data_IF_264594510854
#
_entry.id   IF_264594510854
#
_cell.length_a   1.000
_cell.length_b   1.000
_cell.length_c   1.000
_cell.angle_alpha   90.00
_cell.angle_beta   90.00
_cell.angle_gamma   90.00
#
_symmetry.space_group_name_H-M   'P 1'
#
loop_
_entity.id
_entity.type
_entity.pdbx_description
1 polymer ?
#
# COMPACT_ATOMS: atom_id res chain seq x y z
N UNK A 1 17.55 -6.53 23.94
CA UNK A 1 16.90 -6.49 23.65
C UNK A 1 16.17 -6.30 22.87
N UNK A 2 16.05 -6.61 23.37
CA UNK A 2 15.00 -7.03 22.54
C UNK A 2 14.78 -6.67 21.97
N UNK A 3 14.34 -6.16 21.32
CA UNK A 3 13.60 -5.69 20.85
C UNK A 3 13.46 -5.79 20.26
N UNK A 4 13.62 -5.69 20.59
CA UNK A 4 12.33 -4.99 20.64
C UNK A 4 11.98 -5.60 19.03
N UNK A 5 11.95 -6.69 19.01
CA UNK A 5 11.07 -7.03 18.20
C UNK A 5 10.11 -6.55 17.56
N UNK A 6 9.70 -5.55 16.66
CA UNK A 6 8.72 -5.20 16.12
C UNK A 6 8.06 -6.32 15.41
N UNK A 7 7.26 -6.82 15.51
CA UNK A 7 6.62 -8.46 15.10
C UNK A 7 6.13 -7.52 13.92
N UNK A 8 6.04 -8.38 12.53
CA UNK A 8 6.07 -7.44 11.45
C UNK A 8 4.62 -7.46 11.21
N UNK A 9 3.93 -8.53 11.41
CA UNK A 9 2.38 -8.56 12.01
C UNK A 9 1.58 -7.74 12.59
N UNK A 10 2.39 -6.70 13.66
CA UNK A 10 2.33 -5.19 14.37
C UNK A 10 2.28 -4.33 13.21
N UNK A 11 3.35 -4.50 12.68
CA UNK A 11 3.73 -3.22 11.99
C UNK A 11 2.17 -3.67 10.58
N UNK A 12 2.16 -4.58 10.20
CA UNK A 12 1.20 -5.06 8.87
C UNK A 12 -0.11 -4.83 9.62
N UNK A 13 -0.68 -4.49 10.53
CA UNK A 13 -2.05 -4.40 10.98
C UNK A 13 -1.80 -2.88 11.12
N UNK A 14 -0.76 -2.02 11.90
CA UNK A 14 -0.81 -0.36 11.81
C UNK A 14 -1.02 -0.06 10.51
N UNK A 15 -0.07 -0.15 9.62
CA UNK A 15 -0.61 -0.29 8.11
C UNK A 15 -1.62 -0.66 7.69
N UNK A 16 -2.39 -1.25 7.62
CA UNK A 16 -3.46 -1.13 7.29
C UNK A 16 -4.55 -0.72 7.88
N UNK A 17 -4.26 -0.36 9.50
CA UNK A 17 -5.19 0.98 9.85
C UNK A 17 -5.41 2.02 9.04
N UNK A 18 -3.34 2.65 8.82
CA UNK A 18 -3.46 3.59 8.33
C UNK A 18 -4.35 3.67 7.00
N UNK A 19 -3.98 2.86 5.90
CA UNK A 19 -4.48 2.82 4.69
C UNK A 19 -6.18 2.82 4.66
N UNK A 20 -6.89 1.92 5.56
CA UNK A 20 -8.22 2.15 6.10
C UNK A 20 -8.87 3.22 6.31
N UNK A 21 -7.96 4.01 7.39
CA UNK A 21 -8.61 5.60 7.54
C UNK A 21 -8.17 6.39 6.65
N UNK A 22 -7.36 6.48 5.70
CA UNK A 22 -7.00 6.94 4.16
C UNK A 22 -8.09 7.12 3.04
N UNK A 23 -8.60 5.78 3.18
CA UNK A 23 -9.32 5.22 2.41
C UNK A 23 -11.03 5.61 2.49
N UNK A 24 -11.07 6.04 4.07
CA UNK A 24 -12.50 6.10 4.22
C UNK A 24 -12.37 7.36 3.82
N UNK A 25 -11.61 8.50 4.04
CA UNK A 25 -11.69 9.96 4.45
C UNK A 25 -11.61 10.26 3.00
N UNK A 26 -10.89 9.77 1.83
CA UNK A 26 -10.94 9.45 0.42
C UNK A 26 -12.07 9.25 -0.30
N UNK A 27 -13.50 8.92 0.29
CA UNK A 27 -14.34 8.06 -0.08
C UNK A 27 -14.02 6.44 -0.62
N UNK A 28 -13.18 6.03 -0.55
CA UNK A 28 -12.85 4.46 -1.10
C UNK A 28 -12.99 3.36 -0.08
N UNK A 29 -12.55 2.12 0.03
CA UNK A 29 -12.27 1.23 0.95
C UNK A 29 -11.56 0.53 0.80
N UNK A 30 -10.85 -0.42 1.52
CA UNK A 30 -9.67 -1.36 1.22
C UNK A 30 -10.75 -2.53 0.86
N UNK A 31 -9.70 -3.47 -0.21
CA UNK A 31 -10.69 -4.99 -0.28
C UNK A 31 -11.34 -5.35 1.06
N UNK A 32 -11.78 -5.66 0.44
CA UNK A 32 -12.86 -6.66 1.66
C UNK A 32 -12.52 -8.13 1.54
N UNK A 33 -11.13 -8.71 0.64
CA UNK A 33 -10.54 -9.54 1.01
C UNK A 33 -9.44 -9.48 1.54
N UNK A 34 -9.61 -9.85 2.95
CA UNK A 34 -8.19 -9.32 4.25
C UNK A 34 -7.07 -9.98 3.93
N UNK A 35 -7.27 -11.28 2.88
CA UNK A 35 -5.87 -11.99 2.43
C UNK A 35 -5.15 -11.51 1.63
N UNK A 36 -5.00 -10.71 0.91
CA UNK A 36 -5.27 -9.86 -0.35
C UNK A 36 -4.50 -8.54 0.26
N UNK A 37 -5.23 -7.75 1.19
CA UNK A 37 -4.80 -6.83 1.92
C UNK A 37 -3.42 -7.46 2.37
N UNK A 38 -3.45 -8.05 3.14
CA UNK A 38 -2.12 -8.51 3.81
C UNK A 38 -1.05 -8.73 3.06
N UNK A 39 -1.40 -9.18 2.09
CA UNK A 39 -0.18 -9.75 1.01
C UNK A 39 0.07 -8.54 0.45
N UNK A 40 -0.78 -7.56 -0.13
CA UNK A 40 -0.35 -6.40 -0.86
C UNK A 40 0.61 -5.33 0.98
N UNK A 41 0.38 -5.40 1.89
CA UNK A 41 0.87 -4.48 2.83
C UNK A 41 2.00 -5.11 2.91
N UNK A 42 2.20 -6.64 3.22
CA UNK A 42 3.69 -6.87 3.52
C UNK A 42 4.08 -6.98 2.10
N UNK A 43 3.96 -6.79 0.98
CA UNK A 43 5.17 -6.56 0.08
C UNK A 43 5.67 -4.78 0.11
N UNK A 44 4.54 -4.17 0.43
CA UNK A 44 4.62 -2.62 0.30
C UNK A 44 6.27 -2.42 1.65
N UNK A 45 5.85 -3.39 3.24
CA UNK A 45 6.77 -3.09 3.94
C UNK A 45 7.95 -3.71 3.52
N UNK A 46 7.89 -4.97 2.50
CA UNK A 46 9.20 -5.30 2.31
C UNK A 46 10.17 -4.60 1.34
N UNK A 47 9.33 -3.56 0.57
CA UNK A 47 9.56 -2.46 -0.37
C UNK A 47 10.37 -1.19 0.52
N UNK A 48 9.92 -1.13 1.75
CA UNK A 48 9.85 -0.30 2.42
C UNK A 48 11.34 -0.30 3.01
N UNK A 49 11.53 -1.68 3.51
CA UNK A 49 12.73 -2.25 4.23
C UNK A 49 13.98 -1.79 2.95
N UNK A 50 13.76 -2.60 1.78
CA UNK A 50 14.47 -2.53 0.87
C UNK A 50 14.95 -1.06 0.25
N UNK A 51 14.32 -0.42 -0.24
CA UNK A 51 14.18 0.81 -0.80
C UNK A 51 13.66 2.19 -0.08
N UNK A 52 13.29 2.46 1.24
CA UNK A 52 13.26 3.39 2.36
C UNK A 52 11.97 3.84 1.82
N UNK A 53 11.14 3.61 0.87
CA UNK A 53 9.42 3.62 0.58
C UNK A 53 8.70 2.76 0.35
N UNK A 54 7.59 2.94 0.59
CA UNK A 54 6.64 1.45 0.32
C UNK A 54 5.56 1.78 -1.25
N UNK A 55 6.86 1.18 -1.82
CA UNK A 55 6.71 1.74 -3.57
C UNK A 55 5.74 0.14 -3.33
N UNK A 56 4.83 1.03 -4.48
CA UNK A 56 3.66 0.15 -4.98
C UNK A 56 4.38 -1.53 -5.44
N UNK A 57 3.63 -2.79 -4.88
CA UNK A 57 4.45 -3.97 -5.25
C UNK A 57 3.93 -3.94 -6.91
N UNK A 58 2.83 -3.81 -7.32
CA UNK A 58 2.50 -3.68 -9.04
C UNK A 58 3.31 -3.03 -9.71
N UNK A 59 3.84 -1.98 -9.54
CA UNK A 59 4.29 -1.21 -10.31
C UNK A 59 6.57 -1.46 -10.27
N UNK A 60 6.79 -1.00 -11.77
CA UNK A 60 8.47 -1.15 -11.40
C UNK A 60 9.31 -0.16 -10.38
N UNK A 61 9.97 -0.39 -10.32
CA UNK A 61 11.20 0.41 -9.23
C UNK A 61 12.13 0.83 -10.34
N UNK A 62 12.49 2.01 -11.40
CA UNK A 62 13.25 2.16 -12.15
C UNK A 62 14.58 2.74 -11.65
N UNK A 63 15.17 3.10 -10.49
CA UNK A 63 16.19 3.48 -9.90
C UNK A 63 16.10 5.36 -9.83
N UNK A 64 15.06 5.91 -10.49
CA UNK A 64 15.07 7.29 -10.64
C UNK A 64 13.94 7.62 -10.08
N UNK A 65 14.82 8.95 -8.24
CA UNK A 65 13.57 8.98 -7.58
C UNK A 65 12.36 9.76 -8.14
N UNK A 66 13.19 10.43 -9.14
CA UNK A 66 11.66 11.78 -9.83
C UNK A 66 10.66 10.86 -10.36
N UNK A 67 10.92 9.51 -10.87
CA UNK A 67 9.91 8.61 -11.51
C UNK A 67 9.28 7.65 -10.54
N UNK A 68 10.10 6.97 -9.43
CA UNK A 68 9.70 6.26 -8.33
C UNK A 68 8.73 6.70 -7.51
N UNK A 69 8.98 8.46 -6.89
CA UNK A 69 7.82 8.95 -6.20
C UNK A 69 6.68 8.77 -6.48
N UNK A 70 6.54 8.73 -7.55
CA UNK A 70 5.02 8.19 -8.29
C UNK A 70 4.22 7.25 -7.66
N UNK A 71 4.79 6.61 -7.58
CA UNK A 71 4.48 5.06 -7.25
C UNK A 71 4.48 4.48 -5.67
N UNK A 72 4.90 5.44 -5.14
CA UNK A 72 4.46 5.61 -3.37
C UNK A 72 3.29 5.19 -3.10
N UNK A 73 3.15 3.91 -2.38
CA UNK A 73 1.53 3.63 -2.10
C UNK A 73 0.94 5.16 -0.60
N UNK A 74 -0.17 5.65 -1.36
CA UNK A 74 -1.27 5.19 -2.22
C UNK A 74 -0.36 6.18 -3.83
N UNK A 75 -0.28 5.12 -4.98
CA UNK A 75 0.52 5.82 -6.15
C UNK A 75 -0.41 6.79 -6.39
N UNK A 76 0.32 7.64 -7.50
CA UNK A 76 -0.04 8.72 -7.57
C UNK A 76 -1.38 8.43 -8.78
N UNK A 77 -1.60 7.06 -9.63
CA UNK A 77 -2.53 6.76 -10.38
C UNK A 77 -3.58 6.09 -9.12
N UNK A 78 -3.50 5.92 -8.36
CA UNK A 78 -4.44 5.18 -7.72
C UNK A 78 -5.77 5.69 -7.88
N UNK A 79 -6.52 6.86 -8.09
CA UNK A 79 -7.43 7.74 -7.79
C UNK A 79 -8.73 7.44 -9.35
N UNK A 80 -7.69 7.58 -10.11
CA UNK A 80 -8.15 7.53 -11.56
C UNK A 80 -8.54 5.68 -11.59
N UNK A 81 -7.54 5.06 -11.09
CA UNK A 81 -7.97 3.75 -11.39
C UNK A 81 -8.89 2.92 -10.62
N UNK A 82 -9.19 3.70 -9.63
CA UNK A 82 -10.50 3.29 -8.70
C UNK A 82 -11.65 3.43 -9.09
N UNK A 83 -11.77 4.97 -9.86
CA UNK A 83 -12.46 5.54 -10.45
C UNK A 83 -13.18 4.55 -11.82
N UNK A 84 -12.15 4.60 -12.66
CA UNK A 84 -12.06 3.60 -13.84
C UNK A 84 -12.27 2.27 -13.67
N UNK A 85 -11.56 1.43 -12.90
CA UNK A 85 -12.13 0.16 -12.72
C UNK A 85 -12.54 -0.61 -11.48
N UNK A 86 -13.09 0.37 -10.50
CA UNK A 86 -13.03 -0.06 -9.37
C UNK A 86 -12.32 -0.08 -8.51
N UNK A 87 -10.77 -0.44 -8.80
CA UNK A 87 -9.79 -0.86 -7.96
C UNK A 87 -8.27 -0.38 -8.39
N UNK A 88 -7.66 0.10 -7.48
CA UNK A 88 -6.05 0.17 -7.50
C UNK A 88 -5.40 -0.89 -8.86
N UNK A 89 -3.91 -0.53 -8.96
CA UNK A 89 -3.43 -1.53 -10.04
C UNK A 89 -3.52 -2.78 -8.94
N UNK A 90 -3.11 -3.01 -7.63
CA UNK A 90 -2.73 -3.89 -6.87
C UNK A 90 -3.77 -4.21 -5.92
N UNK A 91 -4.87 -3.56 -6.12
CA UNK A 91 -6.17 -4.08 -5.41
C UNK A 91 -6.48 -3.82 -4.35
N UNK A 92 -5.63 -2.72 -3.57
CA UNK A 92 -5.36 -2.28 -1.90
C UNK A 92 -7.02 -1.42 -1.57
N UNK A 93 -7.00 -0.37 -2.66
CA UNK A 93 -7.97 0.26 -2.59
C UNK A 93 -9.14 0.30 -3.50
N UNK A 94 -10.61 -0.01 -2.85
CA UNK A 94 -11.71 -0.43 -3.88
C UNK A 94 -12.33 0.43 -3.98
N UNK A 95 -13.44 0.78 -4.64
CA UNK A 95 -14.27 1.60 -4.50
C UNK A 95 -15.41 1.42 -3.85
N UNK A 96 -16.33 2.07 -2.94
CA UNK A 96 -16.47 2.24 -1.99
C UNK A 96 -17.81 1.82 -1.97
#
# INVERSE_FOLDING_TARGET
MIMAMTNDNEKIEEIIREYEEYAKKNGFSLNPNKKVVEGIVKSLLEREKRFGQRYCPCRKITGNFEEDKKIICPCEFHRQEIKRNGHCLCGLFVKA
#
